data_IF_509467939112
#
_entry.id   IF_509467939112
#
_cell.length_a   1.000
_cell.length_b   1.000
_cell.length_c   1.000
_cell.angle_alpha   90.00
_cell.angle_beta   90.00
_cell.angle_gamma   90.00
#
_symmetry.space_group_name_H-M   'P 1'
#
loop_
_entity.id
_entity.type
_entity.pdbx_description
1 polymer ?
#
# COMPACT_ATOMS: atom_id res chain seq x y z
N UNK A 1 -21.99 -7.99 3.24
CA UNK A 1 -21.00 -6.51 2.65
C UNK A 1 -20.53 -7.56 1.76
N UNK A 2 -20.51 -7.51 0.16
CA UNK A 2 -19.58 -8.89 -0.58
C UNK A 2 -18.00 -8.00 -0.49
N UNK A 3 -16.97 -8.79 0.08
CA UNK A 3 -15.38 -8.80 -0.01
C UNK A 3 -14.77 -9.30 -1.04
N UNK A 4 -14.00 -8.65 -1.43
CA UNK A 4 -12.86 -9.70 -1.89
C UNK A 4 -11.67 -9.21 -1.83
N UNK A 5 -10.29 -10.06 -1.84
CA UNK A 5 -9.12 -10.11 -1.44
C UNK A 5 -8.56 -10.91 -2.93
N UNK A 6 -7.24 -10.23 -2.90
CA UNK A 6 -6.41 -10.63 -4.08
C UNK A 6 -4.70 -9.93 -4.44
N UNK A 7 -4.73 -10.08 -4.84
CA UNK A 7 -2.75 -10.24 -5.35
C UNK A 7 -2.57 -10.00 -6.74
N UNK A 8 -2.30 -9.21 -6.30
CA UNK A 8 -1.40 -8.19 -8.44
C UNK A 8 0.01 -8.57 -7.79
N UNK A 9 0.74 -9.57 -9.14
CA UNK A 9 2.38 -10.25 -9.16
C UNK A 9 2.53 -8.67 -9.58
N UNK A 10 4.04 -8.03 -9.24
CA UNK A 10 4.58 -7.13 -10.45
C UNK A 10 5.37 -7.96 -10.75
N UNK A 11 6.47 -8.33 -10.17
CA UNK A 11 7.61 -9.18 -10.29
C UNK A 11 7.47 -10.47 -9.35
N UNK A 12 9.03 -11.33 -9.56
CA UNK A 12 8.94 -12.43 -8.70
C UNK A 12 9.74 -11.67 -6.87
N UNK A 13 9.70 -10.42 -7.01
CA UNK A 13 9.91 -10.15 -5.72
C UNK A 13 9.44 -8.90 -4.83
N UNK A 14 8.01 -8.65 -5.83
CA UNK A 14 7.28 -7.27 -5.81
C UNK A 14 6.11 -7.71 -5.54
N UNK A 15 4.86 -7.42 -5.40
CA UNK A 15 3.36 -7.71 -5.18
C UNK A 15 2.66 -6.34 -4.73
N UNK A 16 1.13 -6.26 -5.44
CA UNK A 16 0.39 -5.28 -4.46
C UNK A 16 -0.55 -6.14 -3.94
N UNK A 17 -0.95 -6.26 -2.34
CA UNK A 17 -2.36 -7.00 -1.94
C UNK A 17 -3.41 -5.98 -1.86
N UNK A 18 -3.99 -6.61 -2.33
CA UNK A 18 -5.61 -5.45 -2.49
C UNK A 18 -6.71 -6.48 -1.58
N UNK A 19 -7.40 -5.33 -0.62
CA UNK A 19 -8.34 -6.00 0.04
C UNK A 19 -9.73 -4.47 -0.59
N UNK A 20 -11.20 -5.21 -1.03
CA UNK A 20 -12.10 -4.29 -1.05
C UNK A 20 -12.86 -4.86 -0.72
N UNK A 21 -14.34 -3.83 -0.02
CA UNK A 21 -15.38 -4.10 1.14
C UNK A 21 -16.03 -3.21 -0.30
N UNK A 22 -17.57 -4.00 -0.52
CA UNK A 22 -18.46 -3.44 -1.27
C UNK A 22 -20.05 -3.39 -0.89
N UNK A 23 -20.62 -2.10 -0.80
CA UNK A 23 -22.21 -2.18 -0.51
C UNK A 23 -23.01 -1.26 -1.89
N UNK A 24 -23.83 -1.89 -1.83
CA UNK A 24 -24.91 -1.77 -3.14
C UNK A 24 -24.05 -0.85 -4.17
N UNK A 25 -23.28 -1.89 -4.56
CA UNK A 25 -22.09 -1.26 -5.51
C UNK A 25 -21.02 -0.09 -6.01
N UNK A 26 -21.20 0.62 -4.72
CA UNK A 26 -20.35 1.53 -3.77
C UNK A 26 -19.11 0.74 -2.79
N UNK A 27 -17.90 1.40 -3.23
CA UNK A 27 -16.61 1.11 -2.17
C UNK A 27 -17.14 1.77 -1.05
N UNK A 28 -16.54 0.88 0.37
CA UNK A 28 -17.45 0.94 1.49
C UNK A 28 -15.81 0.92 2.37
N UNK A 29 -15.05 0.20 2.21
CA UNK A 29 -13.32 0.38 2.61
C UNK A 29 -12.61 -0.71 1.90
N UNK A 30 -11.41 0.13 1.58
CA UNK A 30 -10.64 -0.96 1.10
C UNK A 30 -8.97 -0.62 1.89
N UNK A 31 -8.28 -1.69 1.81
CA UNK A 31 -6.48 -1.64 1.56
C UNK A 31 -6.12 -1.86 0.11
N UNK A 32 -4.90 -1.38 0.28
CA UNK A 32 -3.96 -1.60 -0.57
C UNK A 32 -2.23 -1.59 -0.42
N UNK A 33 -1.60 -2.69 -0.32
CA UNK A 33 -0.10 -2.71 0.45
C UNK A 33 0.95 -2.65 -0.62
N UNK A 34 1.80 -2.19 -0.50
CA UNK A 34 2.56 -2.84 -1.61
C UNK A 34 3.49 -3.62 -0.56
N UNK A 35 3.54 -4.86 -0.90
CA UNK A 35 4.74 -5.88 -0.40
C UNK A 35 6.07 -6.37 -0.86
N UNK A 36 7.36 -6.21 -0.61
CA UNK A 36 8.36 -6.45 -1.47
C UNK A 36 9.33 -7.35 -0.29
N UNK A 37 9.85 -8.33 -1.12
CA UNK A 37 11.27 -9.42 -0.35
C UNK A 37 11.96 -8.71 -0.91
N UNK A 38 13.00 -8.38 0.44
CA UNK A 38 14.25 -7.57 0.28
C UNK A 38 14.43 -8.68 1.54
N UNK A 39 16.32 -9.12 1.22
CA UNK A 39 17.21 -9.81 2.13
C UNK A 39 16.25 -11.59 2.55
N UNK A 40 15.45 -11.80 1.60
CA UNK A 40 14.32 -13.22 2.08
C UNK A 40 13.43 -12.93 3.16
N UNK A 41 12.96 -11.50 3.42
CA UNK A 41 12.04 -10.96 4.22
C UNK A 41 11.18 -10.08 3.20
N UNK A 42 9.93 -10.51 3.67
CA UNK A 42 8.83 -10.04 2.88
C UNK A 42 8.34 -8.16 3.84
N UNK A 43 8.47 -7.15 3.41
CA UNK A 43 8.26 -6.03 3.78
C UNK A 43 7.06 -5.24 3.00
N UNK A 44 5.69 -4.83 4.22
CA UNK A 44 5.27 -3.34 3.84
C UNK A 44 5.72 -1.88 3.53
N UNK A 45 5.66 -1.57 2.49
CA UNK A 45 6.70 -0.54 2.57
C UNK A 45 5.79 0.78 2.48
N UNK A 46 4.84 0.71 1.87
CA UNK A 46 3.47 1.58 1.78
C UNK A 46 2.08 0.78 2.03
N UNK A 47 0.95 1.49 2.38
CA UNK A 47 -0.24 1.09 2.42
C UNK A 47 -1.06 2.10 2.33
N UNK A 48 -2.13 2.16 1.05
CA UNK A 48 -2.86 2.60 1.13
C UNK A 48 -4.58 2.45 1.72
N UNK A 49 -5.10 2.74 2.88
CA UNK A 49 -6.19 2.25 3.30
C UNK A 49 -7.53 3.98 3.34
N UNK A 50 -9.04 3.38 3.60
CA UNK A 50 -10.10 4.00 4.18
C UNK A 50 -10.08 4.11 5.53
N UNK A 51 -8.89 3.69 6.08
CA UNK A 51 -9.03 4.03 7.91
C UNK A 51 -9.56 5.19 7.96
N UNK A 52 -10.30 5.73 9.69
CA UNK A 52 -10.49 6.77 9.91
C UNK A 52 -11.83 7.38 9.14
N UNK A 53 -12.18 7.09 8.03
CA UNK A 53 -13.36 7.67 7.39
C UNK A 53 -12.74 8.34 6.30
N UNK A 54 -11.16 8.64 5.78
CA UNK A 54 -10.80 9.16 5.05
C UNK A 54 -9.51 8.67 4.13
N UNK A 55 -9.38 8.13 2.81
CA UNK A 55 -8.52 7.50 2.49
C UNK A 55 -7.01 8.05 2.57
N UNK A 56 -5.99 7.57 2.81
CA UNK A 56 -5.05 8.08 2.99
C UNK A 56 -3.80 6.71 2.66
N UNK A 57 -2.53 7.28 2.52
CA UNK A 57 -1.19 6.73 2.71
C UNK A 57 -0.39 6.79 3.81
N UNK A 58 0.07 5.13 4.56
CA UNK A 58 0.56 5.26 5.19
C UNK A 58 2.13 4.43 4.60
N UNK A 59 3.08 5.72 5.16
CA UNK A 59 4.85 5.24 4.55
C UNK A 59 5.15 4.59 5.76
N UNK A 60 5.26 3.08 5.93
CA UNK A 60 6.17 2.19 7.01
C UNK A 60 7.56 2.09 6.60
N UNK A 61 8.42 2.19 8.10
CA UNK A 61 9.50 1.77 7.87
C UNK A 61 9.97 0.43 8.02
N UNK A 62 11.30 0.03 8.00
CA UNK A 62 11.37 -1.47 8.04
C UNK A 62 10.75 -2.30 9.66
N UNK A 63 10.29 -1.64 10.44
CA UNK A 63 9.73 -2.03 11.62
C UNK A 63 8.22 -2.23 11.74
N UNK A 64 8.13 -1.83 10.33
CA UNK A 64 6.45 -1.92 10.00
C UNK A 64 5.21 -1.06 10.69
N UNK A 65 6.28 0.30 11.52
CA UNK A 65 5.63 1.41 11.90
C UNK A 65 5.65 2.64 11.13
N UNK A 66 4.28 3.03 10.90
CA UNK A 66 3.59 4.16 10.16
C UNK A 66 4.68 5.80 10.86
N UNK A 67 5.69 5.84 9.90
CA UNK A 67 6.59 6.50 9.40
C UNK A 67 5.78 8.09 9.34
N UNK A 68 5.13 8.78 8.44
CA UNK A 68 4.28 9.42 7.55
C UNK A 68 3.07 8.84 7.36
N UNK A 69 2.18 9.57 7.37
CA UNK A 69 0.74 9.68 7.10
C UNK A 69 0.53 10.79 5.72
N UNK A 70 -0.06 10.70 4.74
CA UNK A 70 -0.87 11.34 3.90
C UNK A 70 -2.43 11.59 3.60
N UNK A 71 -2.94 12.16 4.03
CA UNK A 71 -4.61 12.35 3.56
C UNK A 71 -5.10 12.81 2.11
N UNK A 72 -5.32 12.10 1.72
CA UNK A 72 -6.19 12.28 0.16
C UNK A 72 -7.68 12.59 0.34
N UNK A 73 -7.97 13.64 1.10
CA UNK A 73 -9.12 14.35 1.57
C UNK A 73 -9.81 14.25 0.29
N UNK A 74 -9.39 14.80 -0.63
CA UNK A 74 -10.22 14.98 -1.96
C UNK A 74 -10.27 14.05 -3.07
N UNK A 75 -10.06 12.57 -2.59
CA UNK A 75 -10.60 11.88 -3.45
C UNK A 75 -11.28 10.64 -2.26
N UNK A 76 -12.73 10.06 -3.27
CA UNK A 76 -13.29 9.12 -2.97
C UNK A 76 -12.82 7.72 -2.65
N UNK A 77 -13.12 6.80 -1.93
CA UNK A 77 -12.92 5.35 -1.30
C UNK A 77 -12.43 5.35 -2.85
N UNK A 78 -13.70 5.04 -4.03
CA UNK A 78 -12.94 4.37 -5.30
C UNK A 78 -11.93 5.25 -6.02
N UNK A 79 -12.05 6.73 -5.93
CA UNK A 79 -11.15 6.72 -6.45
C UNK A 79 -9.40 6.63 -6.13
N UNK A 80 -9.23 7.02 -4.87
CA UNK A 80 -8.28 6.39 -3.92
C UNK A 80 -8.14 4.85 -4.23
N UNK A 81 -8.93 3.62 -4.54
CA UNK A 81 -8.34 3.16 -4.78
C UNK A 81 -8.24 2.58 -5.80
N UNK A 82 -8.19 2.86 -6.87
CA UNK A 82 -7.75 2.88 -8.17
C UNK A 82 -6.37 3.89 -8.48
N UNK A 83 -6.34 4.93 -7.62
CA UNK A 83 -4.94 5.88 -7.82
C UNK A 83 -4.08 4.40 -6.97
N UNK A 84 -4.22 3.99 -6.15
CA UNK A 84 -3.35 3.42 -4.82
C UNK A 84 -2.67 1.97 -5.98
N UNK A 85 -3.17 1.49 -6.77
CA UNK A 85 -3.26 0.28 -7.63
C UNK A 85 -2.16 0.92 -8.63
N UNK A 86 -2.37 2.14 -9.53
CA UNK A 86 -1.70 3.00 -10.60
C UNK A 86 -0.48 3.05 -9.81
N UNK A 87 -0.77 3.87 -8.68
CA UNK A 87 0.86 4.43 -8.59
C UNK A 87 1.53 3.50 -7.59
N UNK A 88 0.99 2.27 -7.21
CA UNK A 88 2.23 1.05 -7.17
C UNK A 88 3.01 0.43 -7.86
N UNK A 89 1.74 0.25 -9.15
CA UNK A 89 2.13 -0.17 -10.39
C UNK A 89 3.49 0.73 -11.32
N UNK A 90 3.15 1.81 -10.87
CA UNK A 90 3.94 2.80 -11.87
C UNK A 90 5.14 3.10 -11.62
N UNK A 91 5.39 2.65 -9.74
CA UNK A 91 6.26 3.36 -9.11
C UNK A 91 7.05 2.49 -8.18
N UNK A 92 6.80 1.53 -7.97
CA UNK A 92 7.33 0.04 -7.21
C UNK A 92 8.39 -0.02 -7.05
N UNK A 93 9.30 0.40 -7.89
CA UNK A 93 11.19 0.41 -8.30
C UNK A 93 11.37 1.42 -7.27
N UNK A 94 11.02 2.67 -7.54
CA UNK A 94 11.86 4.12 -6.69
C UNK A 94 11.00 4.20 -5.20
N UNK A 95 10.00 3.16 -4.51
CA UNK A 95 9.62 3.23 -3.79
C UNK A 95 10.87 1.71 -2.74
N UNK A 96 10.59 0.81 -3.82
CA UNK A 96 11.86 -0.70 -3.00
C UNK A 96 13.19 -0.02 -2.63
N UNK A 97 13.81 0.99 -4.17
CA UNK A 97 15.15 1.43 -3.72
C UNK A 97 15.51 2.63 -2.51
N UNK A 98 14.32 3.28 -2.27
CA UNK A 98 14.09 4.27 -0.97
C UNK A 98 13.81 3.35 0.08
N UNK A 99 13.33 2.42 0.43
CA UNK A 99 13.47 1.50 1.45
C UNK A 99 14.52 1.07 1.84
N UNK A 100 14.68 0.32 1.05
CA UNK A 100 16.38 -0.58 1.16
C UNK A 100 17.30 0.63 1.62
N UNK A 101 17.97 1.67 1.28
CA UNK A 101 18.28 3.12 1.62
C UNK A 101 18.23 3.36 3.35
N UNK A 102 16.86 3.11 3.37
CA UNK A 102 16.79 3.54 5.03
C UNK A 102 16.86 2.41 6.06
N UNK A 103 16.85 1.37 5.53
CA UNK A 103 16.74 0.34 5.91
C UNK A 103 18.48 -0.07 6.39
N UNK A 104 19.22 0.54 5.24
CA UNK A 104 20.62 -0.28 5.66
C UNK A 104 21.23 1.63 6.41
N UNK A 105 20.75 2.16 6.77
CA UNK A 105 20.63 3.13 7.71
C UNK A 105 20.24 2.93 9.52
N UNK A 106 19.72 1.81 9.39
CA UNK A 106 18.98 1.67 10.50
C UNK A 106 19.97 0.56 11.17
N UNK A 107 20.41 -0.01 10.37
CA UNK A 107 21.43 -1.37 10.52
C UNK A 107 22.92 -0.93 10.88
N UNK A 108 23.20 0.17 10.81
CA UNK A 108 24.72 0.91 11.57
C UNK A 108 24.52 1.62 12.67
#
# INVERSE_FOLDING_TARGET
MPEKFYQIVLDEKNSIFVYVETAMGKVTAFVVKYLAIIDDEEFEILRYDSGHGVPHIDILDPQGKTMQKIWLSDFTFKEALVHAKKDIKEHYQLYRERFILWKNVEEQ
#
